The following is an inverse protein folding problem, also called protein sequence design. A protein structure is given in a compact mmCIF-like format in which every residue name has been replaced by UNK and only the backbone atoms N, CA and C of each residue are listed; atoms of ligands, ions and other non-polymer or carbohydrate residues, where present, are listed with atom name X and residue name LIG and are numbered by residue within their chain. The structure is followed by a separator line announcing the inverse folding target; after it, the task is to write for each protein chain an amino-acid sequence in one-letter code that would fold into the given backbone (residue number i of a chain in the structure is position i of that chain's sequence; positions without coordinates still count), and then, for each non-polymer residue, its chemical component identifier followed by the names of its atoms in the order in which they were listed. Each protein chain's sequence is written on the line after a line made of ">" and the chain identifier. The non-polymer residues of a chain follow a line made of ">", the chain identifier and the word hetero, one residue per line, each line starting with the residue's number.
data_IF_957909935404
#
_entry.id   IF_957909935404
#
_cell.length_a   1.000
_cell.length_b   1.000
_cell.length_c   1.000
_cell.angle_alpha   90.00
_cell.angle_beta   90.00
_cell.angle_gamma   90.00
#
_symmetry.space_group_name_H-M   'P 1'
#
loop_
_entity.id
_entity.type
_entity.pdbx_description
1 polymer ?
#
# COMPACT_ATOMS: atom_id res chain seq x y z
N UNK A 1 -5.89 20.13 3.55
CA UNK A 1 -5.05 19.34 4.45
C UNK A 1 -5.84 18.34 4.43
N UNK A 2 -5.18 16.67 4.36
CA UNK A 2 -5.49 15.83 4.42
C UNK A 2 -4.76 15.15 5.79
N UNK A 3 -5.28 14.29 6.70
CA UNK A 3 -4.89 13.31 7.40
C UNK A 3 -4.81 12.05 6.40
N UNK A 4 -3.07 11.74 6.24
CA UNK A 4 -2.73 10.76 5.23
C UNK A 4 -1.96 9.14 6.34
N UNK A 5 -2.28 8.17 6.00
CA UNK A 5 -1.80 7.07 6.36
C UNK A 5 -0.99 6.61 5.36
N UNK A 6 0.42 6.10 5.44
CA UNK A 6 1.03 5.29 4.44
C UNK A 6 1.88 4.21 5.13
N UNK A 7 1.65 3.24 4.48
CA UNK A 7 2.30 2.09 5.33
C UNK A 7 3.49 1.39 4.24
N UNK A 8 4.74 1.24 4.84
CA UNK A 8 5.81 0.44 3.85
C UNK A 8 6.86 1.97 3.32
N UNK A 9 7.23 2.51 4.21
CA UNK A 9 7.68 3.97 3.86
C UNK A 9 9.13 4.10 4.08
N UNK A 10 9.80 3.09 4.33
CA UNK A 10 11.48 3.22 4.79
C UNK A 10 12.11 3.45 3.47
N UNK A 11 11.86 3.23 2.15
CA UNK A 11 12.17 2.99 0.69
C UNK A 11 11.25 3.10 -0.31
N UNK A 12 12.09 2.85 -1.47
CA UNK A 12 10.84 2.86 -2.50
C UNK A 12 10.14 3.84 -2.99
N UNK A 13 8.98 3.21 -3.46
CA UNK A 13 7.62 4.54 -3.77
C UNK A 13 6.91 4.81 -2.44
N UNK A 14 6.90 3.99 -1.44
CA UNK A 14 6.27 4.61 -0.24
C UNK A 14 7.26 5.67 0.65
N UNK A 15 9.05 5.61 0.33
CA UNK A 15 9.33 6.78 0.74
C UNK A 15 9.06 8.10 -0.13
N UNK A 16 9.16 8.03 -1.37
CA UNK A 16 8.96 9.48 -1.99
C UNK A 16 7.10 9.59 -2.05
N UNK A 17 6.58 8.80 -1.75
CA UNK A 17 5.05 9.37 -1.57
C UNK A 17 4.71 10.48 -0.45
N UNK A 18 5.29 9.72 0.95
CA UNK A 18 5.77 10.75 1.86
C UNK A 18 6.21 11.90 1.68
N UNK A 19 8.01 12.31 1.25
CA UNK A 19 7.77 13.54 0.65
C UNK A 19 6.91 14.29 -0.05
N UNK A 20 6.28 13.79 -1.21
CA UNK A 20 5.29 14.36 -2.14
C UNK A 20 4.14 15.03 -1.47
N UNK A 21 3.39 14.05 -0.74
CA UNK A 21 2.81 14.32 -0.07
C UNK A 21 2.57 15.47 0.99
N UNK A 22 3.60 15.08 1.90
CA UNK A 22 4.31 16.06 2.49
C UNK A 22 4.58 17.77 2.19
N UNK A 23 5.45 17.76 1.39
CA UNK A 23 5.22 19.17 0.76
C UNK A 23 4.16 19.71 0.19
N UNK A 24 3.34 18.92 -0.08
CA UNK A 24 1.69 19.40 -0.51
C UNK A 24 1.03 20.04 0.76
N UNK A 25 1.24 20.15 1.78
CA UNK A 25 0.78 20.51 3.08
C UNK A 25 -0.30 19.12 3.64
N UNK A 26 -0.05 18.59 3.52
CA UNK A 26 -0.96 17.10 4.11
C UNK A 26 -0.08 16.87 5.36
N UNK A 27 -0.95 16.27 6.61
CA UNK A 27 -0.51 15.46 7.82
C UNK A 27 -0.33 14.00 7.16
N UNK A 28 0.89 13.34 7.37
CA UNK A 28 1.66 12.06 6.99
C UNK A 28 1.67 11.37 8.24
N UNK A 29 1.37 10.32 8.71
CA UNK A 29 1.55 9.03 9.41
C UNK A 29 2.14 8.09 8.72
N UNK A 30 3.29 8.18 8.38
CA UNK A 30 4.38 7.27 8.00
C UNK A 30 4.70 5.76 8.64
N UNK A 31 4.39 4.87 8.27
CA UNK A 31 4.22 3.43 8.78
C UNK A 31 5.49 2.54 8.13
N UNK A 32 6.26 2.13 8.94
CA UNK A 32 7.67 1.13 8.61
C UNK A 32 8.57 0.59 9.73
N UNK A 33 9.05 -0.55 9.39
CA UNK A 33 9.58 -1.21 10.35
C UNK A 33 10.91 -0.51 10.86
N UNK A 34 11.51 0.10 10.04
CA UNK A 34 12.44 1.33 10.15
C UNK A 34 12.27 2.50 9.53
N UNK A 35 12.43 3.95 10.87
CA UNK A 35 11.95 5.15 10.20
C UNK A 35 13.39 6.04 10.10
N UNK A 36 14.19 5.56 10.58
CA UNK A 36 15.27 6.83 10.12
C UNK A 36 15.61 7.50 9.19
N UNK A 37 15.51 6.69 8.01
CA UNK A 37 15.68 7.39 6.81
C UNK A 37 14.12 8.73 6.23
N UNK A 38 13.15 8.42 7.18
CA UNK A 38 11.77 9.37 7.05
C UNK A 38 12.13 10.53 8.20
N UNK A 39 12.62 10.23 9.56
CA UNK A 39 12.80 10.73 10.34
C UNK A 39 13.88 12.22 10.23
N UNK A 40 15.04 11.60 9.38
CA UNK A 40 16.29 11.97 8.83
C UNK A 40 15.68 13.25 7.82
N UNK A 41 14.45 13.39 6.91
CA UNK A 41 13.56 14.48 6.68
C UNK A 41 13.44 15.57 7.08
N UNK A 42 13.62 15.18 8.81
CA UNK A 42 12.78 16.49 9.08
C UNK A 42 11.67 17.21 9.01
N UNK A 43 10.11 16.54 8.15
CA UNK A 43 9.55 17.52 7.64
C UNK A 43 8.49 17.58 9.20
N UNK A 44 8.35 18.86 9.17
CA UNK A 44 7.06 19.10 10.36
C UNK A 44 5.72 18.79 10.15
N UNK A 45 5.37 18.14 9.12
CA UNK A 45 3.58 18.14 9.25
C UNK A 45 3.62 16.08 8.71
N UNK A 46 5.38 15.25 9.45
CA UNK A 46 5.36 14.15 9.15
C UNK A 46 5.74 13.70 10.38
N UNK A 47 4.56 12.00 10.89
CA UNK A 47 4.38 11.79 12.15
C UNK A 47 5.48 10.27 11.96
N UNK A 48 6.37 9.68 12.27
CA UNK A 48 6.62 8.16 12.25
C UNK A 48 6.47 7.32 13.01
N UNK A 49 5.79 6.31 13.06
CA UNK A 49 6.01 5.17 13.91
C UNK A 49 6.58 3.99 13.42
N UNK A 50 7.70 3.25 14.24
CA UNK A 50 8.07 1.70 14.11
C UNK A 50 6.66 0.92 13.77
N UNK A 51 6.72 -0.04 12.53
CA UNK A 51 5.66 -0.66 12.19
C UNK A 51 6.07 -1.57 11.67
N UNK A 52 5.19 -3.16 12.05
CA UNK A 52 5.02 -4.44 11.65
C UNK A 52 3.41 -4.33 11.20
N UNK A 53 3.08 -4.40 10.24
CA UNK A 53 1.58 -4.51 9.85
C UNK A 53 1.00 -5.97 10.31
N UNK A 54 1.85 -7.03 10.33
CA UNK A 54 1.77 -8.35 10.87
C UNK A 54 1.58 -8.40 12.55
N UNK A 55 1.71 -7.28 13.13
CA UNK A 55 1.98 -7.54 14.54
C UNK A 55 0.55 -6.38 15.08
N UNK A 56 -0.11 -6.79 15.91
CA UNK A 56 -1.84 -6.59 16.44
C UNK A 56 -1.11 -5.19 17.42
N UNK A 57 -0.19 -5.28 18.21
CA UNK A 57 0.38 -4.15 18.93
C UNK A 57 0.31 -3.09 18.23
N UNK A 58 1.11 -3.07 17.16
CA UNK A 58 1.85 -2.48 16.14
C UNK A 58 0.60 -1.51 15.61
N UNK A 59 -0.35 -2.11 15.01
CA UNK A 59 -2.34 -1.97 14.22
C UNK A 59 -2.96 -0.72 15.50
N UNK A 60 -2.71 -1.62 17.07
CA UNK A 60 -3.66 -0.95 18.01
C UNK A 60 -3.08 0.62 18.37
N UNK A 61 -1.62 0.58 18.00
CA UNK A 61 -0.58 1.76 18.77
C UNK A 61 -1.15 2.69 17.37
N UNK A 62 -1.43 2.46 16.34
CA UNK A 62 -1.69 3.63 15.14
C UNK A 62 -3.20 3.77 15.17
N UNK A 63 -3.70 3.02 15.71
CA UNK A 63 -5.67 3.29 15.92
C UNK A 63 -5.39 4.68 16.96
N UNK A 64 -4.57 3.79 18.33
CA UNK A 64 -4.43 4.78 19.52
C UNK A 64 -3.78 6.27 18.85
N UNK A 65 -2.94 6.34 18.20
CA UNK A 65 -2.66 7.79 17.45
C UNK A 65 -3.32 7.91 16.84
N UNK A 66 -4.07 7.92 15.82
CA UNK A 66 -4.94 8.29 15.25
C UNK A 66 -6.49 9.14 16.00
N UNK A 67 -6.94 7.91 16.75
CA UNK A 67 -7.71 8.43 18.02
C UNK A 67 -7.01 10.06 19.15
N UNK A 68 -6.16 9.94 19.30
CA UNK A 68 -5.91 11.39 20.30
C UNK A 68 -5.21 12.28 19.21
N UNK A 69 -4.45 12.38 18.02
CA UNK A 69 -4.28 13.31 17.50
C UNK A 69 -4.67 13.53 16.82
N UNK A 70 -5.68 13.16 15.77
CA UNK A 70 -5.85 13.10 14.27
C UNK A 70 -7.66 13.03 14.26
N UNK A 71 -8.42 12.71 15.21
CA UNK A 71 -9.62 12.00 14.91
C UNK A 71 -10.27 11.37 13.54
N UNK A 72 -9.86 11.93 12.35
CA UNK A 72 -9.97 11.29 11.43
C UNK A 72 -8.90 10.99 10.40
N UNK A 73 -9.35 9.97 9.95
CA UNK A 73 -8.44 9.05 8.62
C UNK A 73 -9.04 10.08 7.30
N UNK A 74 -8.17 10.58 6.34
CA UNK A 74 -8.58 11.23 5.56
C UNK A 74 -8.57 10.58 3.90
N UNK A 75 -6.94 9.47 4.26
CA UNK A 75 -6.31 8.89 3.18
C UNK A 75 -5.64 7.93 3.77
N UNK A 76 -5.70 6.53 3.70
CA UNK A 76 -5.19 5.33 4.17
C UNK A 76 -4.66 4.44 2.26
N UNK A 77 -3.30 4.16 2.65
CA UNK A 77 -2.54 3.79 1.41
C UNK A 77 -1.57 2.96 1.58
N UNK A 78 -2.17 1.63 1.43
CA UNK A 78 -1.74 0.28 1.49
C UNK A 78 -0.48 0.29 0.66
N UNK A 79 0.42 0.48 0.82
CA UNK A 79 2.04 0.27 -0.25
C UNK A 79 3.16 -0.30 0.59
N UNK A 80 2.87 -0.97 1.57
CA UNK A 80 3.71 -2.37 2.25
C UNK A 80 3.47 -3.85 1.47
N UNK A 81 4.87 -3.97 1.49
CA UNK A 81 4.64 -5.56 0.63
C UNK A 81 5.72 -6.15 1.24
N UNK A 82 5.35 -7.79 0.99
CA UNK A 82 6.43 -8.55 0.80
C UNK A 82 6.30 -9.37 -0.35
N UNK A 83 7.54 -9.56 -1.18
CA UNK A 83 7.60 -10.72 -2.51
C UNK A 83 8.45 -11.83 -1.80
N UNK A 84 8.25 -12.79 -2.34
CA UNK A 84 9.11 -14.12 -2.28
C UNK A 84 9.59 -14.83 -3.75
N UNK A 85 11.00 -14.98 -4.04
CA UNK A 85 10.89 -15.16 -5.34
C UNK A 85 11.22 -16.34 -5.00
N UNK A 86 10.49 -17.46 -5.95
CA UNK A 86 11.18 -18.82 -5.49
C UNK A 86 10.41 -19.78 -6.35
N UNK A 87 10.87 -21.22 -7.01
CA UNK A 87 9.94 -21.83 -7.51
C UNK A 87 9.19 -22.70 -7.10
N UNK A 88 7.95 -22.82 -7.79
CA UNK A 88 6.70 -23.00 -7.33
C UNK A 88 7.15 -24.51 -6.18
N UNK A 89 7.63 -25.48 -6.56
CA UNK A 89 7.73 -26.78 -6.16
C UNK A 89 9.29 -26.57 -4.60
N UNK A 90 9.50 -25.23 -4.93
CA UNK A 90 10.32 -24.89 -3.12
C UNK A 90 9.85 -23.99 -2.87
N UNK A 91 8.95 -24.07 -2.82
CA UNK A 91 7.52 -22.29 -1.72
C UNK A 91 7.45 -23.63 -0.36
N UNK A 92 7.36 -22.85 0.50
CA UNK A 92 7.04 -23.37 1.63
C UNK A 92 5.98 -22.88 2.33
N UNK A 93 4.96 -23.67 3.22
CA UNK A 93 3.70 -23.24 3.66
C UNK A 93 3.83 -22.04 4.66
N UNK A 94 5.17 -21.54 4.54
CA UNK A 94 6.14 -20.82 5.87
C UNK A 94 5.72 -19.21 4.84
N UNK A 95 6.64 -19.73 3.30
CA UNK A 95 6.85 -18.55 2.27
C UNK A 95 5.48 -17.83 1.92
N UNK A 96 4.43 -18.96 1.95
CA UNK A 96 2.85 -18.14 1.61
C UNK A 96 3.00 -17.67 2.78
N UNK A 97 2.47 -18.02 4.10
CA UNK A 97 2.41 -17.46 5.48
C UNK A 97 2.34 -15.84 5.17
N UNK A 98 4.61 -15.40 5.15
CA UNK A 98 5.03 -14.63 5.57
C UNK A 98 4.16 -13.65 4.49
N UNK A 99 3.93 -14.03 2.72
CA UNK A 99 3.44 -13.14 2.27
C UNK A 99 2.14 -12.71 2.15
N UNK A 100 1.33 -13.75 2.70
CA UNK A 100 0.10 -13.24 2.85
C UNK A 100 -0.44 -12.59 4.43
N UNK A 101 0.48 -12.43 5.16
CA UNK A 101 0.09 -12.25 6.21
C UNK A 101 0.62 -10.51 6.22
N UNK A 102 1.28 -10.28 5.48
CA UNK A 102 1.98 -8.89 4.98
C UNK A 102 1.00 -8.11 3.75
N UNK A 103 0.42 -8.94 3.02
CA UNK A 103 0.00 -8.56 1.96
C UNK A 103 -1.61 -8.44 1.81
N UNK A 104 -2.52 -9.04 2.21
CA UNK A 104 -3.50 -9.77 2.87
C UNK A 104 -4.33 -9.30 4.28
N UNK A 105 -4.05 -10.17 5.01
CA UNK A 105 -4.30 -10.02 6.22
C UNK A 105 -3.72 -8.76 7.34
N UNK A 106 -2.32 -8.58 7.33
CA UNK A 106 -2.60 -6.90 8.11
C UNK A 106 -2.51 -6.06 7.40
N UNK A 107 -3.34 -5.67 6.15
CA UNK A 107 -3.86 -4.43 5.35
C UNK A 107 -5.32 -4.81 6.21
N UNK A 108 -6.00 -6.23 5.65
CA UNK A 108 -7.50 -6.29 6.30
C UNK A 108 -7.75 -5.84 7.85
N UNK A 109 -6.72 -6.30 8.73
CA UNK A 109 -6.69 -5.74 9.61
C UNK A 109 -6.53 -4.48 10.22
N UNK A 110 -5.62 -4.09 9.37
CA UNK A 110 -5.27 -2.41 9.75
C UNK A 110 -6.65 -1.43 9.78
N UNK A 111 -6.92 -2.10 7.78
CA UNK A 111 -8.32 -0.87 7.84
C UNK A 111 -9.26 -1.61 8.94
N UNK A 112 -9.64 -2.59 9.11
CA UNK A 112 -10.38 -2.79 10.27
C UNK A 112 -10.74 -2.01 11.25
N UNK A 113 -9.22 -1.66 11.97
CA UNK A 113 -9.48 -1.01 13.06
C UNK A 113 -9.52 0.50 12.81
N UNK A 114 -8.74 1.17 11.47
CA UNK A 114 -9.00 2.49 10.76
C UNK A 114 -10.34 3.17 10.84
N UNK A 115 -11.06 1.99 10.48
CA UNK A 115 -12.74 2.25 9.80
C UNK A 115 -13.43 3.06 10.71
N UNK A 116 -13.40 2.76 12.19
CA UNK A 116 -13.88 3.62 12.83
C UNK A 116 -13.56 5.43 12.85
N UNK A 117 -12.43 5.72 12.07
CA UNK A 117 -11.81 7.23 12.30
C UNK A 117 -11.93 7.31 10.50
N UNK A 118 -12.93 6.72 9.90
CA UNK A 118 -12.87 7.18 8.57
C UNK A 118 -14.66 7.72 8.55
N UNK A 119 -14.92 8.64 7.39
CA UNK A 119 -16.09 9.37 7.62
C UNK A 119 -16.40 9.35 6.40
N UNK A 120 -17.07 10.12 5.38
CA UNK A 120 -17.61 10.07 4.08
C UNK A 120 -16.64 10.62 3.27
N UNK A 121 -16.00 10.12 2.69
CA UNK A 121 -15.09 10.49 1.29
C UNK A 121 -13.56 10.40 1.72
N UNK A 122 -13.56 9.38 2.54
CA UNK A 122 -12.25 8.88 3.14
C UNK A 122 -11.67 8.04 2.16
N UNK A 123 -10.84 7.97 2.07
CA UNK A 123 -10.07 7.00 0.30
C UNK A 123 -9.10 5.89 0.71
N UNK A 124 -9.18 4.73 0.71
CA UNK A 124 -8.23 3.45 0.92
C UNK A 124 -7.50 3.08 -0.61
N UNK A 125 -6.50 3.47 -0.62
CA UNK A 125 -5.69 3.14 -1.58
C UNK A 125 -4.96 2.02 -1.63
N UNK A 126 -5.12 0.70 -2.13
CA UNK A 126 -4.33 -0.47 -2.21
C UNK A 126 -3.34 -1.14 -3.08
N UNK A 127 -2.22 -1.00 -2.86
CA UNK A 127 -0.90 -0.88 -4.05
C UNK A 127 -1.13 -2.40 -4.19
N UNK A 128 -1.45 -3.21 -5.34
CA UNK A 128 -1.03 -4.25 -5.69
C UNK A 128 -0.25 -4.49 -7.08
N UNK A 129 -0.27 -5.53 -7.62
CA UNK A 129 0.57 -5.65 -9.00
C UNK A 129 -0.56 -6.44 -10.28
N UNK A 130 0.33 -6.09 -11.51
CA UNK A 130 -0.41 -6.59 -12.77
C UNK A 130 0.07 -8.10 -12.52
N UNK A 131 0.60 -9.18 -11.56
CA UNK A 131 0.70 -9.85 -11.43
C UNK A 131 -0.52 -11.02 -10.81
N UNK A 132 -1.21 -9.55 -9.86
CA UNK A 132 -2.60 -9.92 -9.20
C UNK A 132 -3.92 -10.35 -9.98
N UNK A 133 -3.35 -9.49 -11.29
CA UNK A 133 -4.67 -9.40 -12.23
C UNK A 133 -5.32 -10.63 -12.75
N UNK A 134 -6.29 -10.99 -12.88
CA UNK A 134 -6.50 -11.76 -13.64
C UNK A 134 -6.27 -12.15 -15.34
N UNK A 135 -6.03 -12.76 -16.24
CA UNK A 135 -5.46 -13.02 -17.23
C UNK A 135 -4.04 -12.21 -17.72
N UNK A 136 -3.43 -11.24 -16.81
CA UNK A 136 -1.99 -11.01 -17.21
C UNK A 136 -1.23 -11.69 -16.88
N UNK A 137 -0.01 -10.99 -18.24
CA UNK A 137 0.93 -12.52 -18.25
C UNK A 137 1.43 -12.30 -16.84
N UNK A 138 1.95 -13.79 -16.65
CA UNK A 138 2.26 -14.47 -15.00
C UNK A 138 4.19 -14.73 -15.51
N UNK A 139 4.74 -14.53 -14.30
CA UNK A 139 5.75 -14.39 -13.97
C UNK A 139 6.55 -15.87 -12.89
N UNK A 140 6.70 -17.11 -13.23
CA UNK A 140 7.66 -17.69 -12.72
C UNK A 140 8.39 -17.32 -11.39
N UNK A 141 8.21 -18.61 -10.54
CA UNK A 141 9.15 -17.94 -9.19
C UNK A 141 7.39 -17.16 -8.61
N UNK A 142 6.99 -16.25 -8.68
CA UNK A 142 6.09 -15.06 -7.98
C UNK A 142 4.49 -15.91 -7.55
N UNK A 143 4.25 -17.25 -7.28
CA UNK A 143 3.03 -18.10 -6.82
C UNK A 143 2.78 -17.35 -5.57
N UNK A 144 3.11 -17.03 -4.33
CA UNK A 144 2.77 -16.86 -3.06
C UNK A 144 2.29 -15.08 -3.38
N UNK A 145 3.46 -14.59 -3.71
CA UNK A 145 3.01 -12.92 -4.38
C UNK A 145 2.19 -12.91 -5.27
N UNK A 146 2.06 -13.27 -6.61
CA UNK A 146 0.37 -12.76 -7.58
C UNK A 146 -0.60 -13.13 -6.84
N UNK A 147 -0.77 -14.52 -6.35
CA UNK A 147 -1.69 -14.90 -5.62
C UNK A 147 -2.42 -13.90 -4.39
N UNK A 148 -0.96 -13.74 -3.45
CA UNK A 148 -1.40 -12.30 -2.28
C UNK A 148 -1.94 -11.31 -3.27
N UNK A 149 -1.29 -10.61 -4.08
CA UNK A 149 -2.34 -9.63 -4.77
C UNK A 149 -3.05 -9.38 -5.07
N UNK A 150 -3.80 -10.94 -5.71
CA UNK A 150 -5.18 -11.13 -6.44
C UNK A 150 -5.91 -11.20 -4.95
N UNK A 151 -6.22 -11.57 -3.93
CA UNK A 151 -6.88 -11.91 -3.20
C UNK A 151 -7.13 -10.37 -2.76
N UNK A 152 -5.73 -9.35 -2.26
CA UNK A 152 -6.41 -8.08 -1.96
C UNK A 152 -7.04 -7.12 -2.84
N UNK A 153 -6.81 -7.44 -4.11
CA UNK A 153 -7.72 -6.99 -5.37
C UNK A 153 -9.06 -7.52 -5.05
N UNK A 154 -9.35 -8.86 -4.64
CA UNK A 154 -10.67 -8.96 -4.44
C UNK A 154 -11.57 -8.38 -2.83
N UNK A 155 -10.55 -8.32 -2.10
CA UNK A 155 -10.59 -7.62 -0.42
C UNK A 155 -11.00 -6.32 -0.96
N UNK A 156 -10.68 -5.46 -1.76
CA UNK A 156 -10.58 -4.49 -2.21
C UNK A 156 -12.00 -3.68 -2.43
N UNK A 157 -12.47 -4.73 -3.75
CA UNK A 157 -13.46 -4.51 -4.40
C UNK A 157 -14.68 -4.97 -3.59
N UNK A 158 -14.56 -5.58 -2.40
CA UNK A 158 -15.74 -6.51 -1.65
C UNK A 158 -16.15 -5.17 -0.42
N UNK A 159 -14.90 -4.76 0.30
CA UNK A 159 -14.77 -3.47 1.03
C UNK A 159 -15.39 -2.99 0.39
N UNK A 160 -14.81 -2.01 -0.80
CA UNK A 160 -15.94 -0.84 -1.48
C UNK A 160 -17.46 -0.88 -1.79
N UNK A 161 -18.54 -2.48 -1.89
CA UNK A 161 -19.37 -2.29 -1.44
C UNK A 161 -19.72 -2.30 -0.39
N UNK A 162 -19.24 -2.91 0.51
CA UNK A 162 -19.91 -2.84 2.24
C UNK A 162 -19.65 -2.04 2.78
N UNK A 163 -19.12 -0.57 2.27
CA UNK A 163 -18.98 0.04 2.84
C UNK A 163 -19.27 1.28 1.74
N UNK A 164 -20.18 1.33 1.20
CA UNK A 164 -20.49 2.12 -0.12
C UNK A 164 -21.76 3.36 0.78
N UNK A 165 -22.38 2.71 1.93
CA UNK A 165 -23.63 3.62 2.29
C UNK A 165 -22.59 4.42 3.23
N UNK A 166 -21.60 4.10 4.04
CA UNK A 166 -20.50 5.08 4.94
C UNK A 166 -19.94 6.03 3.97
N UNK A 167 -20.19 6.00 2.42
CA UNK A 167 -19.32 6.37 1.73
C UNK A 167 -17.68 6.53 1.70
N UNK A 168 -17.35 5.50 2.49
CA UNK A 168 -15.85 5.06 1.98
C UNK A 168 -15.30 4.82 1.15
N UNK A 169 -14.56 5.07 0.44
CA UNK A 169 -13.85 4.53 -1.12
C UNK A 169 -13.10 3.59 -1.14
N UNK A 170 -12.72 2.37 -1.84
CA UNK A 170 -11.46 1.73 -1.80
C UNK A 170 -11.70 1.84 -3.15
N UNK A 171 -9.98 1.71 -3.91
CA UNK A 171 -9.85 1.55 -5.18
C UNK A 171 -8.26 0.51 -5.19
N UNK A 172 -8.06 0.12 -5.96
CA UNK A 172 -6.38 -0.73 -5.82
C UNK A 172 -5.83 -0.51 -7.55
N UNK A 173 -4.58 -0.15 -7.02
CA UNK A 173 -3.37 0.32 -8.05
C UNK A 173 -3.37 -1.23 -8.40
N UNK A 174 -2.57 -1.55 -9.68
CA UNK A 174 -1.87 -3.40 -9.89
C UNK A 174 -1.07 -2.35 -10.94
N UNK A 175 0.05 -2.01 -10.20
CA UNK A 175 1.25 -1.60 -10.62
C UNK A 175 2.36 -2.59 -11.54
N UNK A 176 2.64 -2.31 -12.84
CA UNK A 176 3.66 -2.71 -13.63
C UNK A 176 5.21 -2.92 -12.84
N UNK A 177 6.26 -2.67 -13.32
CA UNK A 177 7.38 -2.93 -12.65
C UNK A 177 7.97 -1.96 -12.56
N UNK A 178 8.34 -1.46 -11.77
CA UNK A 178 9.03 0.06 -10.78
C UNK A 178 10.53 -0.15 -10.32
N UNK A 179 11.76 0.64 -10.68
CA UNK A 179 12.86 0.59 -9.89
C UNK A 179 13.07 0.77 -8.94
N UNK A 180 12.51 -0.28 -7.85
CA UNK A 180 12.24 -0.05 -6.23
C UNK A 180 13.44 -1.10 -5.88
N UNK A 181 13.76 -0.99 -4.79
CA UNK A 181 14.63 -2.02 -4.17
C UNK A 181 13.95 -3.08 -3.72
N UNK A 182 12.87 -3.37 -3.67
CA UNK A 182 12.19 -4.78 -3.55
C UNK A 182 12.39 -5.35 -5.31
N UNK A 183 12.42 -4.84 -6.29
CA UNK A 183 12.36 -5.51 -7.62
C UNK A 183 13.73 -5.99 -8.02
N UNK A 184 14.56 -5.13 -7.50
CA UNK A 184 16.32 -5.29 -7.64
C UNK A 184 16.44 -6.64 -6.52
N UNK A 185 16.07 -6.55 -5.80
CA UNK A 185 16.02 -7.68 -4.64
C UNK A 185 15.85 -8.75 -5.25
N UNK A 186 14.98 -9.13 -5.79
CA UNK A 186 13.36 -10.29 -6.71
C UNK A 186 14.51 -10.69 -8.16
N UNK A 187 14.90 -9.64 -8.93
CA UNK A 187 14.83 -9.71 -10.64
C UNK A 187 16.26 -8.32 -10.42
N UNK A 188 17.54 -9.26 -10.12
CA UNK A 188 19.10 -8.19 -9.94
C UNK A 188 18.88 -7.94 -11.65
N UNK A 189 18.68 -8.74 -12.67
CA UNK A 189 18.90 -8.56 -13.86
C UNK A 189 18.33 -7.91 -14.67
N UNK A 190 17.24 -7.27 -14.07
CA UNK A 190 15.72 -7.03 -14.57
C UNK A 190 15.76 -5.32 -14.10
N UNK A 191 15.69 -4.29 -15.29
CA UNK A 191 15.72 -2.84 -15.13
C UNK A 191 14.44 -2.76 -15.22
N UNK A 192 13.86 -1.78 -14.46
CA UNK A 192 12.34 -1.04 -15.03
C UNK A 192 12.22 0.28 -15.67
N UNK A 193 11.56 0.85 -16.31
CA UNK A 193 11.86 2.42 -16.91
C UNK A 193 11.14 3.16 -15.86
N UNK A 194 10.48 2.62 -15.03
CA UNK A 194 9.47 3.84 -14.30
C UNK A 194 10.14 3.91 -13.09
N UNK A 195 10.78 4.98 -12.84
CA UNK A 195 11.22 5.18 -11.44
C UNK A 195 10.47 4.98 -9.72
N UNK A 196 10.37 4.86 -8.46
CA UNK A 196 9.98 4.74 -7.22
C UNK A 196 9.49 6.29 -7.33
N UNK A 197 10.16 7.67 -7.77
CA UNK A 197 9.66 9.15 -7.35
C UNK A 197 8.40 9.08 -8.76
N UNK A 198 8.04 8.49 -9.57
CA UNK A 198 7.24 9.12 -10.85
C UNK A 198 6.20 8.26 -10.29
N UNK A 199 6.31 6.77 -9.95
CA UNK A 199 5.13 6.01 -9.39
C UNK A 199 4.31 6.88 -8.39
N UNK A 200 4.99 7.14 -7.51
CA UNK A 200 4.66 7.84 -6.11
C UNK A 200 4.30 9.16 -6.76
N UNK A 201 4.45 9.78 -7.57
CA UNK A 201 3.44 11.12 -8.13
C UNK A 201 2.51 10.50 -8.70
N UNK A 202 2.11 9.67 -9.34
CA UNK A 202 0.74 9.14 -10.25
C UNK A 202 0.08 8.74 -8.99
N UNK A 203 0.57 7.67 -7.90
CA UNK A 203 -0.27 7.33 -6.84
C UNK A 203 -1.12 8.15 -5.83
N UNK A 204 0.16 9.52 -5.82
CA UNK A 204 -0.44 10.65 -4.42
C UNK A 204 -1.25 11.24 -5.35
N UNK A 205 -1.55 11.61 -6.58
CA UNK A 205 -2.43 12.53 -7.63
C UNK A 205 -3.54 11.44 -7.28
N UNK A 206 -3.51 10.28 -7.61
CA UNK A 206 -4.64 9.20 -7.37
C UNK A 206 -5.12 9.27 -6.32
N UNK A 207 -4.35 9.33 -5.25
CA UNK A 207 -4.97 9.20 -3.87
C UNK A 207 -5.78 10.46 -3.46
N UNK A 208 -5.34 11.58 -3.64
CA UNK A 208 -5.84 12.77 -3.48
C UNK A 208 -6.79 13.05 -4.55
N UNK A 209 -7.43 12.22 -5.50
CA UNK A 209 -8.35 12.38 -6.41
C UNK A 209 -9.49 11.69 -7.33
N UNK A 210 -8.90 10.55 -7.09
CA UNK A 210 -9.64 9.35 -7.71
C UNK A 210 -10.96 9.25 -6.65
N UNK A 211 -10.88 9.26 -5.77
CA UNK A 211 -12.04 8.89 -5.22
C UNK A 211 -13.45 9.88 -5.70
N UNK A 212 -12.84 11.01 -6.98
CA UNK A 212 -13.70 11.51 -7.22
C UNK A 212 -14.86 10.79 -8.18
N UNK A 213 -14.02 10.26 -8.46
CA UNK A 213 -14.54 9.30 -10.38
C UNK A 213 -14.74 7.79 -10.04
N UNK A 214 -13.76 7.34 -9.09
CA UNK A 214 -13.61 5.62 -8.93
C UNK A 214 -14.23 5.01 -7.38
N UNK A 215 -14.95 4.06 -7.35
CA UNK A 215 -14.96 3.43 -6.64
C UNK A 215 -15.25 2.01 -6.54
N UNK A 216 -14.61 1.46 -6.09
CA UNK A 216 -14.16 -0.65 -6.40
C UNK A 216 -13.62 -0.61 -7.44
N UNK A 217 -12.77 0.43 -7.76
CA UNK A 217 -12.30 -0.13 -9.63
C UNK A 217 -10.42 -0.29 -9.24
N UNK A 218 -10.02 -1.21 -9.81
CA UNK A 218 -8.76 -2.19 -10.13
C UNK A 218 -7.96 -1.32 -11.29
N UNK A 219 -7.40 -0.52 -11.25
CA UNK A 219 -6.69 0.59 -11.98
C UNK A 219 -5.50 -0.11 -12.97
N UNK A 220 -4.92 -0.99 -13.64
CA UNK A 220 -3.70 -1.18 -14.30
C UNK A 220 -2.67 0.15 -14.36
N UNK A 221 -1.80 0.05 -13.84
CA UNK A 221 -0.72 1.09 -14.00
C UNK A 221 0.49 0.43 -14.48
N UNK A 222 0.87 0.42 -15.61
CA UNK A 222 1.83 -0.02 -16.64
C UNK A 222 1.87 0.53 -17.85
N UNK A 223 3.19 0.80 -18.33
CA UNK A 223 3.58 1.73 -19.45
C UNK A 223 3.85 0.43 -20.51
N UNK A 224 4.17 -0.79 -20.09
CA UNK A 224 4.30 -1.99 -20.87
C UNK A 224 3.11 -3.36 -20.50
N UNK A 225 2.54 -4.01 -21.52
CA UNK A 225 2.02 -5.16 -21.08
C UNK A 225 2.82 -5.78 -20.95
N UNK A 226 2.90 -6.20 -19.39
CA UNK A 226 3.51 -7.82 -18.92
C UNK A 226 2.98 -9.19 -19.44
#
# INVERSE_FOLDING_TARGET
>A
MKNIIITGTSRGIGFELVQQLASQGHNILALSRHTATIEALNLPNVHCIPFDITLETDREAVAHFVKEQWEQVGILIHNAGRLINKPFEELTEEDFWEVYKVNVFGVAHLTQQLLPFMEKGAHVVSISSMGGIQGSLKFGGLAAYSSSKGALITLSELLAEEYKERGIIFNTLALGAVQTEMLAEAFPDYKANISPQQMAHYIADFALNGSKVFNGKVLQVANTTP
#
